data_IF_397921674988
#
_entry.id   IF_397921674988
#
_cell.length_a   1.000
_cell.length_b   1.000
_cell.length_c   1.000
_cell.angle_alpha   90.00
_cell.angle_beta   90.00
_cell.angle_gamma   90.00
#
_symmetry.space_group_name_H-M   'P 1'
#
loop_
_entity.id
_entity.type
_entity.pdbx_description
1 polymer ?
#
# COMPACT_ATOMS: atom_id res chain seq x y z
N UNK A 1 -1.96 2.49 11.36
CA UNK A 1 -2.87 1.73 11.05
C UNK A 1 -1.89 0.61 10.35
N UNK A 2 -1.17 -0.72 10.44
CA UNK A 2 -0.85 -1.59 9.65
C UNK A 2 -1.37 -2.94 8.81
N UNK A 3 -1.67 -2.71 7.74
CA UNK A 3 -2.53 -3.61 6.90
C UNK A 3 -1.83 -4.78 6.18
N UNK A 4 -2.04 -5.94 6.05
CA UNK A 4 -1.24 -6.93 6.10
C UNK A 4 -2.28 -7.44 4.98
N UNK A 5 -1.71 -8.29 3.67
CA UNK A 5 -2.39 -9.32 3.18
C UNK A 5 -2.42 -10.56 3.44
N UNK A 6 -1.46 -10.85 4.25
CA UNK A 6 -1.48 -12.09 4.48
C UNK A 6 -0.27 -12.12 6.49
N UNK A 7 0.03 -13.05 7.02
CA UNK A 7 0.48 -13.15 8.49
C UNK A 7 1.87 -13.72 7.93
N UNK A 8 1.91 -14.49 6.63
CA UNK A 8 2.81 -15.09 6.35
C UNK A 8 3.61 -14.58 4.69
N UNK A 9 4.93 -14.08 5.07
CA UNK A 9 5.53 -13.66 4.49
C UNK A 9 7.34 -14.00 3.91
N UNK A 10 8.05 -14.52 2.96
CA UNK A 10 8.91 -15.03 2.87
C UNK A 10 10.02 -13.74 2.65
N UNK A 11 10.67 -13.30 4.40
CA UNK A 11 10.96 -12.42 4.24
C UNK A 11 12.87 -12.89 4.73
N UNK A 12 14.10 -11.93 4.24
CA UNK A 12 15.41 -12.12 4.94
C UNK A 12 15.27 -11.41 5.95
N UNK A 13 16.64 -11.99 6.60
CA UNK A 13 16.69 -11.30 8.02
C UNK A 13 16.33 -9.95 8.43
N UNK A 14 16.87 -8.64 7.77
CA UNK A 14 16.50 -7.29 7.45
C UNK A 14 15.19 -6.74 7.48
N UNK A 15 14.71 -7.56 6.75
CA UNK A 15 12.90 -7.21 6.42
C UNK A 15 12.36 -7.65 7.16
N UNK A 16 12.68 -8.64 7.82
CA UNK A 16 12.06 -9.90 9.48
C UNK A 16 12.37 -8.67 10.07
N UNK A 17 13.32 -8.08 10.40
CA UNK A 17 13.40 -7.42 11.80
C UNK A 17 12.99 -6.02 11.91
N UNK A 18 13.07 -5.90 10.22
CA UNK A 18 11.85 -4.39 10.28
C UNK A 18 10.88 -4.69 10.05
N UNK A 19 10.15 -5.61 10.21
CA UNK A 19 8.53 -5.79 10.29
C UNK A 19 8.28 -5.89 11.66
N UNK A 20 9.08 -6.72 12.26
CA UNK A 20 8.84 -6.99 13.85
C UNK A 20 8.96 -5.21 14.89
N UNK A 21 9.86 -4.77 14.10
CA UNK A 21 9.72 -3.08 14.61
C UNK A 21 8.36 -2.78 14.50
N UNK A 22 7.99 -2.45 13.25
CA UNK A 22 6.98 -2.08 13.09
C UNK A 22 5.82 -2.56 13.41
N UNK A 23 5.54 -3.47 13.81
CA UNK A 23 4.30 -4.28 14.43
C UNK A 23 4.37 -3.69 16.19
N UNK A 24 5.63 -3.85 16.31
CA UNK A 24 5.92 -3.64 18.00
C UNK A 24 5.00 -1.99 18.55
N UNK A 25 5.51 -0.97 17.36
CA UNK A 25 5.05 0.16 17.27
C UNK A 25 4.29 0.35 16.39
N UNK A 26 2.96 -0.65 15.97
CA UNK A 26 1.99 0.34 15.20
C UNK A 26 0.74 0.17 16.39
N UNK A 27 -0.18 1.20 16.04
CA UNK A 27 -1.04 1.38 17.35
C UNK A 27 -2.37 -0.11 16.56
N UNK A 28 -2.58 -0.22 15.08
CA UNK A 28 -3.25 -1.20 15.32
C UNK A 28 -2.74 -1.78 14.45
N UNK A 29 -2.81 -3.17 13.90
CA UNK A 29 -2.72 -3.81 12.94
C UNK A 29 -3.68 -5.16 12.12
N UNK A 30 -3.92 -4.79 11.14
CA UNK A 30 -5.04 -5.64 10.31
C UNK A 30 -4.69 -6.80 9.29
N UNK A 31 -5.27 -7.77 9.43
CA UNK A 31 -4.93 -8.78 8.36
C UNK A 31 -6.61 -9.41 7.19
N UNK A 32 -6.43 -8.81 5.82
CA UNK A 32 -7.59 -8.69 5.10
C UNK A 32 -7.69 -10.05 4.29
N UNK A 33 -6.66 -10.89 4.16
CA UNK A 33 -6.30 -12.16 3.68
C UNK A 33 -6.43 -13.37 4.37
N UNK A 34 -6.09 -14.54 4.01
CA UNK A 34 -6.35 -16.05 4.52
C UNK A 34 -5.10 -16.19 3.61
N UNK A 35 -4.53 -16.63 3.07
CA UNK A 35 -3.97 -16.94 1.89
C UNK A 35 -3.13 -15.96 1.10
N UNK A 36 -1.52 -16.05 0.37
CA UNK A 36 -0.89 -15.45 -0.05
C UNK A 36 -1.25 -15.95 -0.97
N UNK A 37 -2.07 -15.03 -1.90
CA UNK A 37 -3.01 -15.11 -3.09
C UNK A 37 -3.22 -14.09 -3.47
N UNK A 38 -3.70 -13.34 -5.07
CA UNK A 38 -3.66 -12.20 -5.57
C UNK A 38 -5.16 -11.73 -5.03
N UNK A 39 -5.92 -12.08 -4.65
CA UNK A 39 -7.20 -11.77 -4.48
C UNK A 39 -7.00 -11.32 -2.94
N UNK A 40 -5.92 -11.48 -1.84
CA UNK A 40 -5.81 -11.07 -1.00
C UNK A 40 -4.90 -10.05 -0.51
N UNK A 41 -4.01 -9.38 -1.70
CA UNK A 41 -3.52 -8.54 -1.90
C UNK A 41 -4.58 -7.29 -2.61
N UNK A 42 -5.00 -7.67 -3.40
CA UNK A 42 -6.76 -6.98 -3.88
C UNK A 42 -7.32 -6.32 -3.05
N UNK A 43 -7.77 -6.98 -2.47
CA UNK A 43 -8.81 -6.57 -0.50
C UNK A 43 -8.14 -6.06 0.17
N UNK A 44 -6.89 -6.34 0.48
CA UNK A 44 -5.62 -4.97 1.56
C UNK A 44 -5.79 -3.99 0.56
N UNK A 45 -5.41 -3.65 -0.40
CA UNK A 45 -5.08 -2.88 -1.35
C UNK A 45 -6.65 -1.68 -1.08
N UNK A 46 -7.84 -2.29 -1.44
CA UNK A 46 -8.52 -1.45 -1.58
C UNK A 46 -9.41 -1.55 0.34
N UNK A 47 -9.07 -2.12 1.08
CA UNK A 47 -9.41 -1.64 2.44
C UNK A 47 -8.47 -0.64 2.70
N UNK A 48 -6.96 -0.32 2.59
CA UNK A 48 -5.93 0.79 2.88
C UNK A 48 -6.88 1.49 2.64
N UNK A 49 -7.49 2.00 1.20
CA UNK A 49 -8.11 3.22 0.04
C UNK A 49 -9.39 3.38 1.35
N UNK A 50 -9.99 2.71 1.15
CA UNK A 50 -11.51 2.58 1.96
C UNK A 50 -11.48 3.37 3.39
N UNK A 51 -10.50 3.17 4.35
CA UNK A 51 -10.59 3.39 5.37
C UNK A 51 -9.19 5.28 5.42
N UNK A 52 -9.16 5.31 4.54
CA UNK A 52 -7.99 6.43 4.02
C UNK A 52 -8.68 8.05 3.94
N UNK A 53 -7.93 9.12 4.41
CA UNK A 53 -9.09 10.51 3.84
C UNK A 53 -7.80 10.80 2.79
N UNK A 54 -6.69 10.56 2.21
CA UNK A 54 -6.27 10.41 1.71
C UNK A 54 -5.12 9.57 1.29
N UNK A 55 -4.77 9.42 0.22
CA UNK A 55 -4.00 8.42 -0.45
C UNK A 55 -2.21 9.20 -0.60
N UNK A 56 -1.03 9.06 0.13
CA UNK A 56 0.05 9.26 -0.83
C UNK A 56 0.89 8.23 -1.21
N UNK A 57 1.50 8.12 -2.34
CA UNK A 57 2.12 7.14 -3.53
C UNK A 57 3.54 7.26 -3.65
N UNK A 58 4.47 6.70 -3.74
CA UNK A 58 5.81 7.37 -4.35
C UNK A 58 5.65 5.98 -5.64
N UNK A 59 5.00 6.79 -6.50
CA UNK A 59 4.86 6.01 -8.51
C UNK A 59 5.17 7.20 -9.50
N UNK A 60 5.29 6.63 -10.69
CA UNK A 60 5.38 7.49 -11.91
C UNK A 60 4.19 6.68 -12.35
N UNK A 61 3.37 7.88 -12.15
CA UNK A 61 2.08 7.93 -13.12
C UNK A 61 2.28 7.50 -14.78
N UNK A 62 3.26 7.82 -15.08
CA UNK A 62 3.34 8.33 -16.74
C UNK A 62 3.81 6.66 -17.35
N UNK A 63 4.74 6.39 -16.86
CA UNK A 63 5.34 4.36 -16.98
C UNK A 63 4.18 3.70 -16.85
N UNK A 64 2.68 3.69 -16.12
CA UNK A 64 1.49 3.10 -16.70
C UNK A 64 1.97 1.66 -16.04
N UNK A 65 2.44 1.43 -14.84
CA UNK A 65 3.32 0.17 -14.62
C UNK A 65 2.63 -0.76 -13.98
N UNK A 66 2.28 -1.82 -14.38
CA UNK A 66 1.18 -2.56 -13.76
C UNK A 66 1.59 -3.41 -12.17
N UNK A 67 1.30 -2.35 -10.86
CA UNK A 67 1.97 -2.51 -9.85
C UNK A 67 0.98 -2.67 -9.24
N UNK A 68 1.29 -3.10 -7.77
CA UNK A 68 0.40 -2.96 -6.57
C UNK A 68 0.50 -1.39 -5.92
N UNK A 69 0.98 -0.60 -6.04
CA UNK A 69 0.39 0.40 -5.78
C UNK A 69 -0.07 1.25 -7.34
N UNK A 70 0.04 1.18 -8.25
CA UNK A 70 -0.78 1.44 -9.39
C UNK A 70 -2.14 1.26 -9.22
N UNK A 71 -2.63 -0.07 -8.54
CA UNK A 71 -3.80 -0.04 -8.42
C UNK A 71 -4.60 0.53 -6.89
N UNK A 72 -3.37 0.90 -6.40
CA UNK A 72 -4.14 1.45 -4.69
C UNK A 72 -4.31 2.93 -5.61
N UNK A 73 -3.66 3.80 -6.19
CA UNK A 73 -3.51 5.08 -7.26
C UNK A 73 -4.92 4.97 -8.16
N UNK A 74 -5.02 4.03 -8.80
CA UNK A 74 -6.79 4.36 -9.49
C UNK A 74 -7.47 4.03 -8.79
N UNK A 75 -7.79 2.96 -7.79
CA UNK A 75 -8.70 2.74 -6.68
C UNK A 75 -9.66 3.69 -5.67
N UNK A 76 -8.07 4.52 -5.34
CA UNK A 76 -8.09 5.95 -4.77
C UNK A 76 -8.94 6.92 -5.56
N UNK A 77 -8.47 7.79 -7.36
CA UNK A 77 -9.02 7.89 -7.58
C UNK A 77 -10.63 7.74 -8.45
N UNK A 78 -11.03 6.18 -8.37
CA UNK A 78 -12.40 5.58 -8.13
C UNK A 78 -13.57 6.54 -7.11
N UNK A 79 -12.34 6.35 -6.00
CA UNK A 79 -13.33 6.75 -4.70
C UNK A 79 -13.29 7.80 -4.27
N UNK A 80 -12.96 8.82 -5.15
CA UNK A 80 -12.39 10.17 -4.82
C UNK A 80 -12.04 10.46 -3.89
N UNK A 81 -10.55 9.83 -3.20
CA UNK A 81 -9.87 10.24 -2.35
C UNK A 81 -8.51 10.79 -3.28
N UNK A 82 -8.67 11.92 -2.30
CA UNK A 82 -7.44 12.53 -2.68
C UNK A 82 -6.03 11.40 -2.80
N UNK A 83 -5.36 12.02 -3.74
CA UNK A 83 -4.15 11.62 -4.18
C UNK A 83 -2.83 12.32 -4.14
N UNK A 84 -1.73 11.90 -2.97
CA UNK A 84 -0.60 12.56 -3.46
C UNK A 84 0.26 11.94 -4.01
N UNK A 85 0.84 12.69 -5.39
CA UNK A 85 1.82 11.69 -5.77
C UNK A 85 3.29 12.05 -5.81
N UNK A 86 4.27 11.19 -5.37
CA UNK A 86 5.63 11.93 -5.28
C UNK A 86 6.73 10.89 -6.76
N UNK A 87 6.86 11.47 -7.54
CA UNK A 87 7.63 10.80 -8.56
C UNK A 87 8.73 10.23 -8.02
N UNK A 88 9.13 8.87 -8.35
CA UNK A 88 10.20 8.40 -7.76
C UNK A 88 11.67 8.80 -8.14
N UNK A 89 11.64 9.21 -9.41
CA UNK A 89 13.26 9.83 -10.00
C UNK A 89 13.41 11.29 -9.65
N UNK A 90 12.49 11.84 -9.89
CA UNK A 90 12.74 13.99 -9.76
C UNK A 90 12.11 14.44 -8.45
N UNK A 91 11.51 13.38 -7.72
CA UNK A 91 10.94 14.03 -6.26
C UNK A 91 9.59 14.99 -6.63
N UNK A 92 9.22 15.28 -7.52
CA UNK A 92 7.97 16.22 -8.13
C UNK A 92 6.69 15.61 -7.64
N UNK A 93 6.22 16.27 -6.95
CA UNK A 93 4.99 16.31 -6.22
C UNK A 93 3.32 16.79 -7.23
N UNK A 94 2.65 15.77 -7.31
CA UNK A 94 1.08 16.21 -7.95
C UNK A 94 0.37 15.95 -7.04
N UNK A 95 -0.32 16.56 -7.35
CA UNK A 95 -1.71 16.71 -6.00
C UNK A 95 -3.27 16.42 -7.31
N UNK A 96 -4.00 14.75 -7.19
CA UNK A 96 -5.11 14.78 -7.53
C UNK A 96 -6.06 14.45 -7.44
#
# INVERSE_FOLDING_TARGET
MLVLPTLVGVWGPRSKRRMEFILQHCSRKEVIGNEDCRESYIKRNCYMVDQASYLVAVYDDERNLRSGTMQCVRYARKKQVPVILIHPDTAVINYS
#
